data_IF_890417415398
#
_entry.id   IF_890417415398
#
_cell.length_a   1.000
_cell.length_b   1.000
_cell.length_c   1.000
_cell.angle_alpha   90.00
_cell.angle_beta   90.00
_cell.angle_gamma   90.00
#
_symmetry.space_group_name_H-M   'P 1'
#
loop_
_entity.id
_entity.type
_entity.pdbx_description
1 polymer ?
#
# COMPACT_ATOMS: atom_id res chain seq x y z
N UNK A 1 -1.25 6.42 -1.91
CA UNK A 1 -1.79 6.02 -0.88
C UNK A 1 -2.03 4.88 -0.27
N UNK A 2 -2.46 3.72 -0.84
CA UNK A 2 -2.20 2.81 0.08
C UNK A 2 -1.02 1.79 -0.12
N UNK A 3 -0.04 1.62 -1.23
CA UNK A 3 0.99 0.87 -1.61
C UNK A 3 2.43 2.11 -0.96
N UNK A 4 2.12 3.38 -0.88
CA UNK A 4 2.59 4.62 -0.36
C UNK A 4 2.76 5.29 1.12
N UNK A 5 1.59 4.75 2.06
CA UNK A 5 1.42 5.04 3.06
C UNK A 5 0.66 6.34 2.83
N UNK A 6 -0.37 6.26 3.85
CA UNK A 6 -1.96 7.14 3.99
C UNK A 6 -1.16 8.78 4.73
N UNK A 7 0.43 8.68 5.44
CA UNK A 7 0.44 9.50 6.26
C UNK A 7 1.44 10.41 5.22
N UNK A 8 1.75 11.29 5.67
CA UNK A 8 2.74 12.64 5.08
C UNK A 8 3.83 12.39 4.40
N UNK A 9 4.73 11.27 4.96
CA UNK A 9 5.98 10.75 4.14
C UNK A 9 5.52 9.66 3.33
N UNK A 10 5.55 10.38 2.26
CA UNK A 10 5.71 8.68 1.38
C UNK A 10 6.61 7.48 1.59
N UNK A 11 5.92 6.24 1.68
CA UNK A 11 6.98 5.34 1.46
C UNK A 11 8.27 4.95 0.92
N UNK A 12 7.75 5.60 -0.57
CA UNK A 12 8.74 5.54 -1.52
C UNK A 12 10.38 6.54 -1.45
N UNK A 13 9.84 7.45 -0.66
CA UNK A 13 10.81 8.55 -0.25
C UNK A 13 11.82 7.92 0.32
N UNK A 14 11.43 6.86 1.15
CA UNK A 14 12.46 5.80 2.37
C UNK A 14 13.13 5.19 1.19
N UNK A 15 12.87 4.68 -0.05
CA UNK A 15 13.52 3.84 -0.32
C UNK A 15 14.58 4.98 -1.15
N UNK A 16 15.08 5.79 -1.73
CA UNK A 16 15.82 6.80 -1.77
C UNK A 16 16.87 6.55 -1.29
N UNK A 17 17.38 6.83 -0.18
CA UNK A 17 18.11 6.74 0.41
C UNK A 17 18.77 5.12 1.26
N UNK A 18 18.14 4.26 0.60
CA UNK A 18 18.62 2.66 1.15
C UNK A 18 19.77 2.41 -0.25
N UNK A 19 18.94 2.98 -1.74
CA UNK A 19 20.17 2.59 -2.30
C UNK A 19 21.14 3.88 -2.54
N UNK A 20 21.12 5.04 -2.07
CA UNK A 20 22.03 5.95 -1.88
C UNK A 20 23.25 4.98 -0.40
N UNK A 21 22.73 4.29 0.01
CA UNK A 21 23.42 3.84 1.10
C UNK A 21 23.44 4.62 2.11
N UNK A 22 22.80 5.62 2.48
CA UNK A 22 22.29 6.92 3.54
C UNK A 22 21.60 6.56 4.37
N UNK A 23 21.77 5.73 5.08
CA UNK A 23 20.67 4.43 6.45
C UNK A 23 20.50 5.89 7.35
N UNK A 24 21.99 6.97 7.47
CA UNK A 24 21.23 8.13 8.95
C UNK A 24 19.75 8.32 7.70
N UNK A 25 20.04 9.00 6.67
CA UNK A 25 19.19 9.64 6.20
C UNK A 25 17.44 8.80 6.17
N UNK A 26 17.49 7.63 5.96
CA UNK A 26 16.65 6.41 5.97
C UNK A 26 16.34 6.73 7.72
N UNK A 27 16.73 6.77 8.44
CA UNK A 27 16.40 6.82 10.11
C UNK A 27 15.29 8.23 9.88
N UNK A 28 16.13 9.16 9.63
CA UNK A 28 15.77 10.91 10.02
C UNK A 28 14.54 10.97 9.26
N UNK A 29 14.53 9.98 7.83
CA UNK A 29 12.98 10.67 7.56
C UNK A 29 12.21 9.61 8.40
N UNK A 30 12.40 8.41 8.99
CA UNK A 30 10.98 7.39 9.36
C UNK A 30 11.04 8.67 10.69
N UNK A 31 12.18 8.91 11.56
CA UNK A 31 12.10 9.60 13.38
C UNK A 31 12.02 11.17 13.28
N UNK A 32 12.18 12.05 12.26
CA UNK A 32 12.02 13.57 12.77
C UNK A 32 10.95 13.93 12.87
N UNK A 33 10.93 15.09 12.93
CA UNK A 33 9.94 15.86 13.63
C UNK A 33 8.89 16.45 12.44
N UNK A 34 7.70 15.99 12.23
CA UNK A 34 6.82 16.71 11.21
C UNK A 34 5.69 17.57 11.17
N UNK A 35 5.38 18.37 10.68
CA UNK A 35 4.52 19.72 10.29
C UNK A 35 3.25 19.08 10.62
N UNK A 36 2.85 19.57 11.96
CA UNK A 36 1.37 18.88 12.25
C UNK A 36 0.21 20.35 11.95
N UNK A 37 -0.71 19.62 11.62
CA UNK A 37 -2.28 20.49 11.08
C UNK A 37 -1.98 21.84 12.82
N UNK A 38 -2.69 22.78 12.60
CA UNK A 38 -2.66 23.48 13.95
C UNK A 38 -4.15 23.47 14.02
N UNK A 39 -4.44 22.69 15.37
CA UNK A 39 -3.27 22.32 16.56
C UNK A 39 -2.66 21.43 16.45
N UNK A 40 -1.58 21.12 17.26
CA UNK A 40 -1.01 19.89 17.27
C UNK A 40 -2.15 18.80 17.75
N UNK A 41 -1.89 17.86 17.71
CA UNK A 41 -2.46 16.18 18.33
C UNK A 41 -2.19 16.72 19.58
N UNK A 42 -3.53 16.72 20.51
CA UNK A 42 -3.01 16.79 21.77
C UNK A 42 -3.57 16.15 22.82
N UNK A 43 -4.12 14.76 21.84
CA UNK A 43 -4.54 13.18 22.43
C UNK A 43 -4.48 12.26 21.73
N UNK A 44 -3.96 11.11 22.07
CA UNK A 44 -3.95 9.63 21.38
C UNK A 44 -2.84 9.37 20.87
N UNK A 45 -2.81 8.48 19.97
CA UNK A 45 -2.22 8.06 19.22
C UNK A 45 -0.79 8.85 18.40
N UNK A 46 -1.28 9.74 18.04
CA UNK A 46 -0.89 10.83 16.90
C UNK A 46 -0.11 11.99 17.70
N UNK A 47 -0.73 11.84 19.02
CA UNK A 47 0.23 12.79 20.32
C UNK A 47 1.38 12.25 20.60
N UNK A 48 1.26 11.17 20.90
CA UNK A 48 2.40 10.01 21.30
C UNK A 48 3.25 10.06 20.20
N UNK A 49 3.16 9.92 19.04
CA UNK A 49 4.27 9.53 17.93
C UNK A 49 4.76 11.56 17.76
N UNK A 50 4.23 12.64 17.72
CA UNK A 50 4.35 13.87 17.74
C UNK A 50 5.46 14.02 18.96
N UNK A 51 5.21 13.50 20.36
CA UNK A 51 6.14 13.69 21.15
C UNK A 51 7.04 12.60 21.09
N UNK A 52 7.23 11.26 20.49
CA UNK A 52 8.37 10.47 20.56
C UNK A 52 9.36 11.13 19.25
N UNK A 53 8.98 12.18 18.16
CA UNK A 53 9.96 12.53 17.00
C UNK A 53 10.26 13.38 17.85
N UNK A 54 9.28 14.55 18.53
CA UNK A 54 10.04 15.48 19.32
C UNK A 54 11.52 15.31 20.01
N UNK A 55 11.11 14.07 20.96
CA UNK A 55 12.32 13.40 21.67
C UNK A 55 13.68 13.12 20.65
N UNK A 56 13.67 12.17 19.93
CA UNK A 56 14.00 11.89 18.78
C UNK A 56 15.08 13.42 17.94
N UNK A 57 14.85 14.24 17.66
CA UNK A 57 14.92 15.41 17.88
C UNK A 57 15.96 16.27 18.91
N UNK A 58 15.56 15.73 19.77
CA UNK A 58 16.52 16.36 21.06
C UNK A 58 17.20 15.64 21.45
N UNK A 59 17.79 14.54 20.79
CA UNK A 59 18.79 13.01 20.94
C UNK A 59 17.92 12.34 22.44
N UNK A 60 16.86 12.15 22.79
CA UNK A 60 16.62 11.42 23.97
C UNK A 60 15.98 10.38 23.52
N UNK A 61 16.78 8.95 23.34
CA UNK A 61 16.38 8.02 21.95
C UNK A 61 15.62 7.52 23.64
N UNK A 62 15.73 6.90 24.38
CA UNK A 62 15.30 6.21 25.34
C UNK A 62 14.02 6.52 25.77
N UNK A 63 13.59 8.08 25.93
CA UNK A 63 12.28 8.91 26.02
C UNK A 63 11.77 8.50 24.86
N UNK A 64 12.14 8.89 24.06
CA UNK A 64 11.48 8.62 22.49
C UNK A 64 10.90 7.19 21.96
N UNK A 65 11.78 6.16 22.39
CA UNK A 65 11.52 4.68 22.31
C UNK A 65 10.17 4.70 22.95
N UNK A 66 10.81 5.48 24.26
CA UNK A 66 9.18 4.84 25.30
C UNK A 66 7.75 5.72 25.13
N UNK A 67 8.25 6.80 24.39
CA UNK A 67 6.36 7.50 24.06
C UNK A 67 6.61 6.63 22.84
N UNK A 68 6.88 5.93 21.61
CA UNK A 68 6.54 5.45 20.40
C UNK A 68 5.51 4.61 20.42
N UNK A 69 4.32 4.46 20.08
CA UNK A 69 3.58 3.15 20.21
C UNK A 69 3.69 2.02 19.57
N UNK A 70 3.19 1.37 20.58
CA UNK A 70 4.00 -0.41 19.75
C UNK A 70 2.75 -0.57 18.39
N UNK A 71 2.33 0.00 17.47
CA UNK A 71 1.81 -0.12 16.31
C UNK A 71 2.98 0.24 15.61
N UNK A 72 3.81 1.16 15.78
CA UNK A 72 5.07 1.78 14.81
C UNK A 72 6.03 0.95 15.06
N UNK A 73 5.84 -0.31 14.37
CA UNK A 73 7.02 -1.03 15.07
C UNK A 73 8.28 -0.89 14.28
N UNK A 74 8.75 -0.24 13.07
CA UNK A 74 9.59 0.16 12.24
C UNK A 74 10.23 1.23 13.17
N UNK A 75 10.03 2.38 13.36
CA UNK A 75 9.96 3.57 14.47
C UNK A 75 10.55 2.80 15.54
N UNK A 76 9.78 2.34 16.66
CA UNK A 76 10.18 1.67 17.82
C UNK A 76 11.37 0.58 17.83
N UNK A 77 11.55 -0.46 16.50
CA UNK A 77 12.77 -1.01 16.40
C UNK A 77 14.23 -0.30 16.16
N UNK A 78 14.11 0.79 15.81
CA UNK A 78 14.84 1.25 15.45
C UNK A 78 15.39 2.26 16.60
N UNK A 79 14.61 2.99 17.46
CA UNK A 79 14.65 3.65 18.16
C UNK A 79 15.58 2.62 19.65
N UNK A 80 14.71 1.76 19.93
CA UNK A 80 15.60 0.83 20.72
C UNK A 80 16.86 0.52 20.47
N UNK A 81 17.27 -0.16 19.21
CA UNK A 81 18.67 -0.17 18.79
C UNK A 81 19.19 0.78 18.99
N UNK A 82 19.08 2.05 18.29
CA UNK A 82 19.74 3.32 18.78
C UNK A 82 19.99 3.43 20.08
N UNK A 83 19.06 3.77 21.19
CA UNK A 83 19.26 3.44 22.42
C UNK A 83 20.30 2.85 23.30
N UNK A 84 19.84 1.62 23.02
CA UNK A 84 21.00 0.30 23.61
C UNK A 84 22.70 0.01 23.20
N UNK A 85 22.17 1.12 21.68
CA UNK A 85 23.88 1.47 21.38
C UNK A 85 24.39 2.30 22.34
N UNK A 86 23.92 3.35 22.43
CA UNK A 86 23.94 4.46 23.59
C UNK A 86 24.39 4.00 24.50
N UNK A 87 23.64 3.06 25.44
CA UNK A 87 24.00 2.51 26.75
C UNK A 87 25.07 1.76 26.74
N UNK A 88 25.41 1.10 25.65
CA UNK A 88 26.53 0.14 25.69
C UNK A 88 27.91 0.90 25.44
N UNK A 89 28.24 2.26 24.70
CA UNK A 89 28.98 2.90 24.61
C UNK A 89 29.05 4.00 25.44
N UNK A 90 28.18 3.95 26.97
CA UNK A 90 28.38 4.89 27.63
C UNK A 90 27.76 6.24 27.59
N UNK A 91 27.17 6.75 26.36
CA UNK A 91 26.73 7.80 26.02
C UNK A 91 25.71 8.21 26.91
N UNK A 92 24.66 7.54 27.41
CA UNK A 92 23.61 7.90 28.60
C UNK A 92 24.49 8.81 29.54
N UNK A 93 25.58 8.58 30.04
CA UNK A 93 25.93 9.44 31.20
C UNK A 93 26.45 10.82 30.77
N UNK A 94 26.86 11.02 29.22
CA UNK A 94 27.72 12.75 28.82
C UNK A 94 26.54 13.31 29.34
N UNK A 95 27.20 14.81 29.96
CA UNK A 95 26.30 15.79 29.79
C UNK A 95 25.35 15.95 28.92
N UNK A 96 24.49 16.76 29.15
CA UNK A 96 23.30 17.55 27.83
C UNK A 96 23.79 18.67 28.11
N UNK A 97 24.91 19.46 28.52
CA UNK A 97 25.15 20.94 28.22
C UNK A 97 25.85 20.62 26.68
N UNK A 98 26.36 21.75 26.22
CA UNK A 98 26.61 22.76 25.06
C UNK A 98 28.16 21.55 24.85
N UNK A 99 29.06 20.99 25.28
CA UNK A 99 30.28 20.31 25.21
C UNK A 99 29.67 18.97 24.90
N UNK A 100 28.43 18.46 25.87
CA UNK A 100 28.48 17.03 25.74
C UNK A 100 27.49 16.87 24.63
N UNK A 101 26.47 17.85 24.09
CA UNK A 101 26.22 17.84 22.74
C UNK A 101 27.01 17.79 21.64
N UNK A 102 28.52 18.46 21.71
CA UNK A 102 29.30 18.91 20.69
C UNK A 102 30.28 17.49 20.77
N UNK A 103 29.87 16.54 21.76
CA UNK A 103 31.04 15.30 22.05
C UNK A 103 30.12 13.98 20.92
N UNK A 104 28.49 14.23 21.49
CA UNK A 104 27.84 13.47 21.01
C UNK A 104 27.73 13.49 19.19
N UNK A 105 28.01 14.80 18.71
CA UNK A 105 28.07 14.63 17.39
C UNK A 105 29.03 13.98 16.57
N UNK A 106 30.62 14.68 17.36
CA UNK A 106 31.49 13.24 16.87
C UNK A 106 31.92 12.00 16.86
N UNK A 107 30.64 11.41 17.95
CA UNK A 107 30.31 10.06 17.48
C UNK A 107 29.94 9.17 16.47
N UNK A 108 30.45 8.12 16.48
CA UNK A 108 29.90 7.48 15.37
C UNK A 108 28.92 6.33 15.42
N UNK A 109 27.76 6.29 14.97
CA UNK A 109 26.74 5.31 15.31
C UNK A 109 26.35 4.49 13.66
N UNK A 110 26.49 3.14 14.08
CA UNK A 110 25.78 2.54 13.09
C UNK A 110 24.63 2.15 12.88
N UNK A 111 24.34 3.15 11.78
CA UNK A 111 22.71 3.47 11.06
C UNK A 111 22.32 2.18 10.11
N UNK A 112 23.53 1.30 9.74
CA UNK A 112 22.63 0.12 8.73
C UNK A 112 22.37 -0.85 9.96
N UNK A 113 23.04 -0.97 11.25
CA UNK A 113 22.51 -1.90 11.93
C UNK A 113 21.37 -1.58 12.65
N UNK A 114 21.12 -0.47 12.70
CA UNK A 114 20.15 0.44 13.33
C UNK A 114 18.75 0.20 12.60
N UNK A 115 19.15 0.44 11.13
CA UNK A 115 17.89 -0.18 10.12
C UNK A 115 17.83 -1.33 9.82
N UNK A 116 18.60 -2.12 9.66
CA UNK A 116 18.40 -3.65 10.03
C UNK A 116 17.84 -4.56 10.61
N UNK A 117 17.75 -3.51 12.11
CA UNK A 117 17.20 -4.24 13.05
C UNK A 117 15.34 -4.13 12.34
N UNK A 118 14.77 -3.71 11.88
CA UNK A 118 13.50 -3.63 11.27
C UNK A 118 13.03 -4.92 10.25
N UNK A 119 12.19 -5.58 10.45
CA UNK A 119 11.78 -6.88 9.79
C UNK A 119 12.24 -7.02 8.02
N UNK A 120 12.84 -7.64 7.75
CA UNK A 120 13.03 -7.65 6.61
C UNK A 120 11.98 -7.43 5.41
N UNK A 121 10.87 -7.75 5.47
CA UNK A 121 9.25 -7.49 5.08
C UNK A 121 9.13 -6.40 4.78
N UNK A 122 9.07 -5.36 6.14
CA UNK A 122 8.94 -3.68 5.75
C UNK A 122 9.84 -2.79 5.40
N UNK A 123 11.41 -3.59 5.59
CA UNK A 123 12.44 -2.80 5.05
C UNK A 123 12.25 -2.60 3.35
N UNK A 124 12.01 -3.83 2.38
CA UNK A 124 11.67 -4.65 1.72
C UNK A 124 10.38 -3.31 0.90
N UNK A 125 9.59 -3.08 1.86
CA UNK A 125 8.60 -2.16 1.18
C UNK A 125 9.36 -0.48 0.73
N UNK A 126 9.95 -0.25 1.52
CA UNK A 126 10.22 1.30 0.65
C UNK A 126 11.08 0.85 0.01
N UNK A 127 11.51 -0.01 -0.76
CA UNK A 127 12.74 -0.18 -1.94
C UNK A 127 11.49 -0.47 -3.32
N UNK A 128 10.71 -1.31 -2.78
CA UNK A 128 9.29 -1.58 -3.84
C UNK A 128 8.38 -0.44 -3.91
N UNK A 129 8.08 0.47 -2.74
CA UNK A 129 7.67 1.87 -3.32
C UNK A 129 8.23 2.61 -3.80
N UNK A 130 9.18 2.86 -4.11
CA UNK A 130 10.13 3.46 -5.13
C UNK A 130 9.99 2.73 -6.42
N UNK A 131 10.10 1.82 -6.77
CA UNK A 131 9.58 0.71 -7.79
C UNK A 131 8.14 1.58 -8.41
N UNK A 132 7.58 1.30 -7.70
CA UNK A 132 6.30 1.59 -7.73
C UNK A 132 6.07 3.14 -8.00
N UNK A 133 6.44 3.67 -7.97
CA UNK A 133 6.70 5.16 -8.12
C UNK A 133 6.98 5.65 -9.15
N UNK A 134 8.18 4.99 -9.31
CA UNK A 134 8.86 5.49 -10.84
C UNK A 134 7.91 4.67 -11.78
N UNK A 135 7.40 3.22 -11.77
CA UNK A 135 6.38 2.63 -12.64
C UNK A 135 4.78 3.70 -12.87
N UNK A 136 4.86 4.02 -11.99
CA UNK A 136 3.98 5.43 -12.11
C UNK A 136 3.85 6.40 -12.81
N UNK A 137 4.52 6.55 -12.98
CA UNK A 137 5.12 7.95 -13.43
C UNK A 137 5.50 7.52 -15.16
N UNK A 138 5.89 6.68 -15.21
CA UNK A 138 6.16 6.01 -16.65
C UNK A 138 5.01 5.76 -17.47
N UNK A 139 4.07 4.88 -16.73
CA UNK A 139 2.79 4.51 -16.91
C UNK A 139 2.05 5.88 -17.51
N UNK A 140 1.96 7.01 -16.53
CA UNK A 140 1.16 7.90 -16.56
C UNK A 140 1.56 8.88 -17.56
N UNK A 141 3.14 8.85 -17.89
CA UNK A 141 3.72 9.92 -19.31
C UNK A 141 3.62 8.86 -20.43
N UNK A 142 3.33 7.64 -20.28
CA UNK A 142 3.24 6.95 -21.86
C UNK A 142 1.79 7.27 -22.11
N UNK A 143 0.73 7.03 -20.89
CA UNK A 143 -1.05 7.29 -21.39
C UNK A 143 -0.90 8.99 -22.00
N UNK A 144 -0.19 9.63 -21.19
CA UNK A 144 -0.40 11.56 -21.71
C UNK A 144 0.05 11.51 -23.23
N UNK A 145 1.53 10.47 -23.78
CA UNK A 145 1.54 11.18 -25.03
C UNK A 145 1.22 10.50 -26.16
N UNK A 146 0.69 8.98 -25.76
CA UNK A 146 0.11 8.49 -27.10
C UNK A 146 -1.34 7.87 -26.78
N UNK A 147 -1.79 8.02 -25.55
CA UNK A 147 -3.32 7.57 -24.83
C UNK A 147 -3.27 6.48 -24.47
N UNK A 148 -4.60 5.83 -25.06
CA UNK A 148 -5.29 4.66 -24.31
C UNK A 148 -5.84 3.59 -25.58
N UNK A 149 -6.03 4.02 -26.26
CA UNK A 149 -6.79 3.52 -27.32
C UNK A 149 -5.88 2.09 -28.04
N UNK A 150 -4.64 2.44 -28.42
CA UNK A 150 -4.24 1.37 -29.30
C UNK A 150 -2.82 0.87 -28.30
N UNK A 151 -1.87 0.26 -28.78
CA UNK A 151 -0.40 -0.11 -28.88
C UNK A 151 0.50 1.08 -29.71
N UNK A 152 1.42 1.11 -29.35
CA UNK A 152 2.38 2.08 -30.09
C UNK A 152 3.43 0.97 -30.48
N UNK A 153 4.42 1.40 -31.75
CA UNK A 153 5.90 1.15 -31.17
C UNK A 153 6.83 0.95 -30.44
N UNK A 154 7.57 -0.17 -30.19
CA UNK A 154 8.18 0.43 -28.87
C UNK A 154 7.70 -0.01 -27.78
N UNK A 155 6.18 -0.31 -27.44
CA UNK A 155 5.21 -1.16 -26.21
C UNK A 155 6.00 -2.46 -26.09
N UNK A 156 5.86 -2.65 -25.04
CA UNK A 156 6.24 -4.37 -24.65
C UNK A 156 5.10 -4.84 -24.59
N UNK A 157 5.14 -6.39 -24.92
CA UNK A 157 4.05 -7.35 -24.52
C UNK A 157 4.83 -8.64 -24.55
N UNK A 158 4.05 -9.66 -23.29
CA UNK A 158 4.72 -10.96 -23.30
C UNK A 158 4.81 -11.48 -24.19
N UNK A 159 5.63 -12.71 -24.63
CA UNK A 159 5.70 -13.03 -25.63
C UNK A 159 4.60 -14.37 -25.66
N UNK A 160 4.54 -15.10 -24.87
CA UNK A 160 3.48 -16.40 -24.29
C UNK A 160 2.39 -15.82 -23.57
N UNK A 161 1.40 -14.61 -23.72
CA UNK A 161 0.73 -14.26 -23.27
C UNK A 161 -0.55 -14.89 -22.89
N UNK A 162 -1.17 -16.23 -23.21
CA UNK A 162 -1.89 -17.06 -22.72
C UNK A 162 -1.31 -18.13 -21.25
N UNK A 163 -0.24 -17.98 -21.32
CA UNK A 163 0.78 -18.90 -20.05
C UNK A 163 0.80 -18.03 -18.70
N UNK A 164 0.90 -16.64 -19.64
CA UNK A 164 0.63 -15.53 -18.16
C UNK A 164 -0.84 -14.84 -17.98
N UNK A 165 -1.87 -15.17 -18.54
CA UNK A 165 -3.39 -15.20 -18.53
C UNK A 165 -3.49 -16.26 -17.76
N UNK A 166 -3.26 -17.70 -17.53
CA UNK A 166 -3.66 -18.49 -16.85
C UNK A 166 -2.44 -18.41 -15.27
N UNK A 167 -1.13 -17.89 -15.83
CA UNK A 167 -0.93 -17.22 -13.88
C UNK A 167 -0.62 -16.03 -13.55
N UNK A 168 -1.93 -15.36 -13.93
CA UNK A 168 -2.23 -14.21 -13.36
C UNK A 168 -3.12 -14.00 -12.25
N UNK A 169 -3.06 -15.67 -11.86
CA UNK A 169 -3.61 -16.07 -10.49
C UNK A 169 -2.48 -16.71 -9.19
N UNK A 170 -1.04 -16.04 -10.02
CA UNK A 170 -0.49 -16.90 -8.50
C UNK A 170 1.52 -16.40 -8.95
N UNK A 171 1.50 -15.05 -9.68
CA UNK A 171 2.60 -15.65 -10.60
C UNK A 171 3.62 -14.15 -10.35
N UNK A 172 2.61 -12.96 -9.75
CA UNK A 172 3.80 -11.71 -9.04
C UNK A 172 4.53 -12.01 -7.80
N UNK A 173 5.79 -12.33 -7.20
CA UNK A 173 6.22 -12.06 -6.43
C UNK A 173 5.60 -11.31 -5.17
N UNK A 174 4.69 -11.87 -4.40
CA UNK A 174 3.66 -11.56 -3.28
C UNK A 174 4.77 -10.10 -2.81
N UNK A 175 4.87 -8.93 -3.02
CA UNK A 175 4.96 -7.67 -3.00
C UNK A 175 4.40 -7.47 -1.73
N UNK A 176 4.73 -7.77 -0.62
CA UNK A 176 3.88 -7.97 1.03
C UNK A 176 2.91 -6.75 1.15
N UNK A 177 1.90 -6.19 0.53
CA UNK A 177 1.44 -5.38 0.90
C UNK A 177 1.29 -5.24 2.65
N UNK A 178 1.97 -4.07 3.26
CA UNK A 178 2.36 -3.94 4.54
C UNK A 178 0.99 -3.15 4.77
N UNK A 179 -0.21 -3.84 4.83
CA UNK A 179 -1.23 -3.33 5.85
C UNK A 179 -1.89 -4.42 6.57
N UNK A 180 -1.14 -4.84 7.31
CA UNK A 180 -1.31 -5.48 8.67
C UNK A 180 -1.50 -4.35 9.62
N UNK A 181 -3.41 -3.98 9.18
CA UNK A 181 -3.94 -3.04 9.82
C UNK A 181 -4.04 -3.45 11.79
N UNK A 182 -3.58 -3.05 12.30
CA UNK A 182 -3.71 -3.29 13.80
C UNK A 182 -5.51 -3.27 14.07
N UNK A 183 -5.75 -4.68 13.67
CA UNK A 183 -6.62 -5.11 14.37
C UNK A 183 -6.57 -5.42 15.97
N UNK A 184 -7.23 -4.76 16.66
CA UNK A 184 -7.18 -4.85 17.80
C UNK A 184 -7.91 -5.95 18.54
N UNK A 185 -6.82 -7.47 18.22
CA UNK A 185 -7.37 -8.85 19.21
C UNK A 185 -6.50 -8.51 21.08
N UNK A 186 -7.32 -8.34 21.62
CA UNK A 186 -6.26 -8.26 23.04
C UNK A 186 -6.16 -9.55 23.49
N UNK A 187 -4.91 -9.58 24.14
CA UNK A 187 -4.17 -10.74 24.57
C UNK A 187 -2.78 -10.51 25.70
N UNK A 188 -3.00 -10.27 26.63
CA UNK A 188 -3.11 -11.38 27.47
C UNK A 188 -1.81 -11.32 28.05
N UNK A 189 -1.33 -10.93 29.37
CA UNK A 189 -0.13 -11.17 29.76
C UNK A 189 0.41 -12.67 30.14
N UNK A 190 1.29 -13.42 29.78
CA UNK A 190 1.85 -14.37 30.11
C UNK A 190 3.25 -15.09 29.46
N UNK A 191 4.12 -14.86 30.22
CA UNK A 191 5.37 -15.75 30.49
C UNK A 191 6.30 -16.36 29.03
N UNK A 192 7.48 -15.97 29.53
CA UNK A 192 8.72 -16.41 28.34
C UNK A 192 8.68 -18.42 28.99
N UNK A 193 8.40 -19.25 27.68
CA UNK A 193 8.81 -20.95 27.75
C UNK A 193 9.79 -20.98 26.65
N UNK A 194 11.12 -21.03 26.53
CA UNK A 194 11.98 -21.62 25.34
C UNK A 194 11.72 -23.20 25.64
N UNK A 195 10.47 -23.67 24.63
CA UNK A 195 11.22 -25.08 24.39
C UNK A 195 9.86 -25.09 23.34
N UNK A 196 10.07 -25.09 21.54
CA UNK A 196 9.31 -25.48 20.82
C UNK A 196 10.55 -25.52 19.70
N UNK A 197 11.46 -26.04 19.59
CA UNK A 197 12.14 -26.55 18.13
C UNK A 197 11.94 -28.16 18.24
N UNK A 198 10.79 -28.44 17.97
CA UNK A 198 10.88 -30.15 17.10
C UNK A 198 9.51 -30.07 16.64
N UNK A 199 9.19 -29.80 15.79
CA UNK A 199 7.85 -30.84 14.52
C UNK A 199 7.76 -29.45 13.99
N UNK A 200 8.44 -30.11 13.02
CA UNK A 200 7.91 -29.48 11.46
C UNK A 200 8.48 -30.72 10.56
N UNK A 201 7.95 -32.07 10.79
CA UNK A 201 8.30 -32.74 8.88
C UNK A 201 6.77 -33.32 9.27
N UNK A 202 6.86 -33.95 8.20
CA UNK A 202 5.04 -34.41 7.19
C UNK A 202 4.04 -33.54 6.87
N UNK A 203 4.18 -32.36 6.06
CA UNK A 203 2.92 -32.35 4.76
C UNK A 203 4.12 -32.06 3.40
N UNK A 204 3.91 -33.12 2.83
CA UNK A 204 4.15 -33.07 1.43
C UNK A 204 3.16 -32.42 0.76
N UNK A 205 3.46 -31.32 0.41
CA UNK A 205 2.46 -30.53 -0.77
C UNK A 205 3.70 -30.10 -1.43
N UNK A 206 3.69 -30.67 -2.44
CA UNK A 206 4.80 -29.97 -3.17
C UNK A 206 4.53 -28.82 -3.88
N UNK A 207 5.92 -27.35 -3.49
CA UNK A 207 5.87 -26.58 -4.13
C UNK A 207 5.79 -26.10 -5.69
N UNK A 208 5.03 -25.90 -5.90
CA UNK A 208 5.21 -25.11 -7.02
C UNK A 208 6.42 -24.82 -7.74
N UNK A 209 6.99 -25.28 -9.16
CA UNK A 209 8.33 -25.16 -9.67
C UNK A 209 8.48 -23.89 -10.06
N UNK A 210 9.56 -23.18 -9.63
CA UNK A 210 10.03 -22.16 -9.91
C UNK A 210 10.17 -21.63 -11.55
N UNK A 211 8.81 -21.10 -11.76
CA UNK A 211 8.86 -20.83 -13.14
C UNK A 211 9.34 -19.84 -13.66
N UNK A 212 9.53 -20.33 -14.99
CA UNK A 212 10.86 -19.01 -16.03
C UNK A 212 10.02 -18.06 -15.90
N UNK A 213 10.81 -16.98 -15.54
CA UNK A 213 10.72 -15.28 -16.17
C UNK A 213 9.82 -15.22 -17.14
N UNK A 214 8.78 -14.44 -17.31
CA UNK A 214 8.10 -13.45 -18.48
C UNK A 214 9.11 -12.99 -19.50
N UNK A 215 9.21 -13.67 -20.60
CA UNK A 215 9.93 -13.07 -22.11
C UNK A 215 9.26 -11.93 -22.55
N UNK A 216 9.22 -10.65 -22.44
CA UNK A 216 9.12 -9.58 -23.38
C UNK A 216 9.43 -9.63 -24.84
N UNK A 217 8.60 -9.03 -25.73
CA UNK A 217 8.80 -8.55 -27.22
C UNK A 217 8.56 -6.80 -26.90
N UNK A 218 9.31 -6.39 -27.62
CA UNK A 218 9.39 -4.87 -28.26
C UNK A 218 8.29 -4.88 -29.40
N UNK A 219 7.56 -4.18 -29.39
CA UNK A 219 6.37 -3.98 -30.32
C UNK A 219 7.15 -3.39 -31.69
N UNK A 220 6.84 -3.75 -33.26
CA UNK A 220 7.53 -3.08 -34.49
C UNK A 220 6.47 -2.82 -35.38
N UNK A 221 6.64 -1.71 -35.95
CA UNK A 221 5.33 -1.51 -36.91
C UNK A 221 4.44 -2.88 -37.61
N UNK A 222 5.68 -3.58 -38.06
CA UNK A 222 4.87 -4.77 -38.80
C UNK A 222 3.99 -5.93 -37.52
N UNK A 223 4.24 -5.44 -36.51
CA UNK A 223 3.23 -6.32 -35.32
C UNK A 223 2.35 -5.40 -35.26
N UNK A 224 1.87 -3.61 -35.11
CA UNK A 224 0.92 -3.30 -35.28
C UNK A 224 0.32 -3.45 -36.73
N UNK A 225 0.94 -3.92 -37.51
CA UNK A 225 0.31 -3.78 -38.55
C UNK A 225 -0.60 -5.46 -39.23
N UNK A 226 -0.17 -6.02 -38.09
CA UNK A 226 -0.84 -7.47 -37.93
C UNK A 226 -2.25 -7.56 -37.21
N UNK A 227 -2.44 -6.41 -36.50
CA UNK A 227 -3.25 -6.46 -35.27
C UNK A 227 -3.47 -7.43 -34.26
N UNK A 228 -2.32 -8.56 -33.97
CA UNK A 228 -2.77 -8.99 -33.03
C UNK A 228 -2.46 -8.75 -32.26
N UNK A 229 -2.30 -7.41 -31.31
CA UNK A 229 -2.32 -6.94 -29.87
C UNK A 229 -3.15 -5.87 -29.51
N UNK A 230 -4.10 -5.62 -28.57
CA UNK A 230 -4.74 -4.77 -28.22
C UNK A 230 -3.80 -3.86 -26.63
N UNK A 231 -4.42 -2.21 -26.40
CA UNK A 231 -3.94 -1.88 -25.31
C UNK A 231 -3.73 -2.96 -24.12
N UNK A 232 -4.06 -3.63 -23.82
CA UNK A 232 -4.94 -4.47 -22.82
C UNK A 232 -3.56 -5.52 -22.32
N UNK A 233 -2.97 -6.14 -23.71
CA UNK A 233 -1.43 -6.61 -23.99
C UNK A 233 -0.34 -6.13 -23.57
N UNK A 234 -0.32 -4.95 -23.49
CA UNK A 234 0.41 -4.08 -22.92
C UNK A 234 0.99 -3.89 -21.88
N UNK A 235 2.89 -4.20 -21.69
CA UNK A 235 3.49 -3.97 -20.33
C UNK A 235 4.09 -3.28 -19.75
N UNK A 236 4.82 -2.44 -19.11
CA UNK A 236 4.92 -1.61 -18.80
C UNK A 236 6.42 -1.94 -17.70
N UNK A 237 7.60 -2.15 -17.47
CA UNK A 237 9.08 -2.21 -16.92
C UNK A 237 8.46 -1.68 -15.41
N UNK A 238 8.75 -2.54 -14.85
CA UNK A 238 9.53 -2.33 -12.70
C UNK A 238 10.48 -2.47 -13.28
N UNK A 239 11.02 -0.91 -12.53
CA UNK A 239 12.80 -0.65 -12.49
C UNK A 239 13.59 -1.83 -12.24
N UNK A 240 14.93 -2.58 -12.46
CA UNK A 240 15.60 -2.96 -12.01
C UNK A 240 16.64 -3.97 -12.73
N UNK A 241 17.78 -4.79 -11.98
CA UNK A 241 18.51 -4.93 -13.09
C UNK A 241 18.59 -5.86 -14.30
N UNK A 242 17.54 -6.48 -14.41
CA UNK A 242 16.99 -7.39 -15.32
C UNK A 242 15.88 -7.09 -16.34
N UNK A 243 15.77 -5.77 -16.19
CA UNK A 243 14.62 -4.66 -17.01
C UNK A 243 15.65 -4.37 -18.46
N UNK A 244 15.69 -4.26 -19.51
CA UNK A 244 16.22 -3.52 -20.69
C UNK A 244 15.31 -2.98 -21.12
N UNK A 245 15.77 -1.32 -21.50
CA UNK A 245 15.31 -0.72 -22.14
C UNK A 245 16.37 -0.35 -23.29
N UNK A 246 15.29 0.04 -24.58
CA UNK A 246 16.07 0.22 -25.71
C UNK A 246 16.57 1.63 -25.55
N UNK A 247 17.96 1.01 -26.08
CA UNK A 247 19.03 2.71 -25.09
C UNK A 247 18.26 3.74 -26.72
N UNK A 248 17.96 5.34 -25.54
CA UNK A 248 17.95 6.12 -27.13
C UNK A 248 16.42 6.10 -27.30
N UNK A 249 15.54 5.20 -26.58
CA UNK A 249 14.20 5.17 -26.38
C UNK A 249 13.69 6.07 -25.90
N UNK A 250 12.23 6.50 -25.83
CA UNK A 250 11.42 7.85 -25.11
C UNK A 250 11.41 7.77 -23.84
N UNK A 251 11.18 6.02 -22.90
CA UNK A 251 10.76 5.49 -22.28
C UNK A 251 12.41 5.22 -21.60
N UNK A 252 13.52 5.05 -22.02
CA UNK A 252 14.54 4.93 -21.41
C UNK A 252 15.47 6.35 -21.52
N UNK A 253 14.90 7.35 -21.87
CA UNK A 253 15.36 8.64 -21.79
C UNK A 253 14.53 8.90 -20.47
N UNK A 254 13.28 9.08 -20.41
CA UNK A 254 12.41 9.32 -19.39
C UNK A 254 12.57 8.74 -17.62
N UNK A 255 13.11 6.95 -17.81
CA UNK A 255 13.44 6.15 -16.86
C UNK A 255 15.03 6.93 -16.36
N UNK A 256 15.48 7.48 -17.11
CA UNK A 256 17.13 8.02 -16.36
C UNK A 256 16.71 9.32 -15.94
N UNK A 257 15.57 9.85 -16.56
CA UNK A 257 15.48 11.61 -16.24
C UNK A 257 15.25 11.10 -14.71
N UNK A 258 13.89 10.69 -14.49
CA UNK A 258 12.93 10.11 -13.25
C UNK A 258 14.23 10.08 -11.87
N UNK A 259 15.03 8.81 -12.43
CA UNK A 259 15.81 8.28 -11.28
C UNK A 259 17.01 9.62 -10.88
N UNK A 260 17.50 9.99 -12.09
CA UNK A 260 18.28 11.50 -11.41
C UNK A 260 17.27 12.88 -10.60
N UNK A 261 16.48 12.59 -11.09
CA UNK A 261 15.88 14.01 -10.32
C UNK A 261 16.20 13.07 -8.46
N UNK A 262 16.42 12.28 -8.33
CA UNK A 262 16.71 11.23 -6.63
C UNK A 262 17.95 11.18 -7.09
N UNK A 263 18.41 11.66 -7.57
CA UNK A 263 20.46 11.65 -7.92
C UNK A 263 21.10 10.02 -7.46
N UNK A 264 19.59 9.29 -8.70
CA UNK A 264 19.88 7.38 -8.55
C UNK A 264 20.25 7.52 -9.95
N UNK A 265 20.94 6.72 -10.68
CA UNK A 265 21.26 5.94 -12.22
C UNK A 265 20.65 4.46 -11.77
N UNK A 266 20.68 3.56 -13.17
CA UNK A 266 19.49 2.58 -12.84
C UNK A 266 20.45 1.71 -12.23
N UNK A 267 21.89 1.08 -12.26
CA UNK A 267 23.10 0.86 -11.50
C UNK A 267 22.58 0.85 -9.56
N UNK A 268 22.28 1.87 -9.14
CA UNK A 268 21.77 2.10 -7.88
C UNK A 268 20.17 1.23 -7.63
N UNK A 269 19.82 0.85 -8.33
CA UNK A 269 18.35 0.04 -8.36
C UNK A 269 19.04 -1.46 -8.11
N UNK A 270 20.16 -2.18 -9.31
CA UNK A 270 20.30 -3.21 -9.14
C UNK A 270 21.60 -3.60 -8.33
N UNK A 271 22.03 -2.96 -7.94
CA UNK A 271 23.60 -3.27 -7.10
C UNK A 271 23.25 -2.32 -5.74
N UNK A 272 23.54 -3.51 -4.66
CA UNK A 272 23.68 -3.21 -3.22
C UNK A 272 24.41 -4.11 -2.46
N UNK A 273 25.49 -3.35 -1.54
CA UNK A 273 26.12 -4.18 -0.90
C UNK A 273 24.80 -4.75 0.04
N UNK A 274 23.95 -4.43 0.09
CA UNK A 274 22.63 -5.15 1.23
C UNK A 274 21.81 -6.04 -0.41
N UNK A 275 22.18 -7.11 -0.44
CA UNK A 275 21.85 -7.73 -1.63
C UNK A 275 20.01 -7.81 -1.40
N UNK A 276 19.64 -7.83 -0.26
CA UNK A 276 18.18 -7.69 -0.32
C UNK A 276 17.31 -6.34 -1.25
N UNK A 277 18.27 -5.51 -0.72
CA UNK A 277 17.59 -4.10 -1.58
C UNK A 277 18.06 -4.05 -3.08
N UNK A 278 18.94 -5.28 -4.00
CA UNK A 278 19.05 -5.09 -5.23
C UNK A 278 17.73 -5.38 -6.27
N UNK A 279 16.82 -4.55 -7.06
CA UNK A 279 15.45 -5.03 -7.56
C UNK A 279 16.38 -5.63 -8.91
N UNK A 280 15.71 -6.70 -8.98
CA UNK A 280 15.72 -7.35 -10.00
C UNK A 280 14.68 -6.87 -11.31
N UNK A 281 13.72 -6.17 -10.90
CA UNK A 281 12.70 -5.48 -11.95
C UNK A 281 11.84 -6.63 -12.68
N UNK A 282 10.90 -6.24 -13.06
CA UNK A 282 10.01 -7.14 -13.63
C UNK A 282 8.93 -6.66 -14.94
N UNK A 283 8.04 -6.71 -15.38
CA UNK A 283 7.22 -6.75 -16.33
C UNK A 283 5.72 -6.41 -15.94
N UNK A 284 4.83 -5.43 -16.05
CA UNK A 284 3.20 -5.13 -15.17
C UNK A 284 2.77 -4.85 -16.42
N UNK A 285 1.29 -5.02 -16.48
CA UNK A 285 0.34 -5.01 -17.57
C UNK A 285 0.30 -3.41 -16.97
N UNK A 286 -0.28 -2.89 -17.60
CA UNK A 286 -0.54 -1.21 -18.18
C UNK A 286 -1.62 -1.02 -17.80
N UNK A 287 -2.64 -1.70 -17.91
CA UNK A 287 -4.21 -2.24 -17.75
C UNK A 287 -4.55 -3.46 -17.43
N UNK A 288 -5.69 -3.28 -16.08
CA UNK A 288 -6.61 -4.21 -16.06
C UNK A 288 -7.56 -4.41 -16.01
N UNK A 289 -8.68 -4.87 -16.80
CA UNK A 289 -9.81 -5.09 -17.30
C UNK A 289 -10.17 -6.14 -16.39
N UNK A 290 -11.39 -5.34 -15.10
CA UNK A 290 -12.40 -6.20 -14.75
C UNK A 290 -13.24 -7.28 -15.53
N UNK A 291 -12.77 -8.55 -14.82
CA UNK A 291 -14.11 -9.44 -14.97
C UNK A 291 -15.27 -9.57 -14.45
N UNK A 292 -16.44 -9.84 -15.03
CA UNK A 292 -17.48 -10.08 -13.84
C UNK A 292 -18.16 -8.62 -13.60
N UNK A 293 -18.07 -7.56 -13.84
CA UNK A 293 -18.37 -6.45 -13.93
C UNK A 293 -19.82 -6.28 -13.99
N UNK A 294 -20.71 -5.48 -12.82
CA UNK A 294 -22.05 -6.22 -12.65
C UNK A 294 -22.35 -4.41 -11.77
N UNK A 295 -23.33 -3.84 -11.87
CA UNK A 295 -23.71 -2.62 -10.91
C UNK A 295 -25.25 -2.92 -10.48
N UNK A 296 -25.08 -1.96 -9.85
CA UNK A 296 -27.25 -1.65 -9.41
C UNK A 296 -27.08 -0.48 -9.00
N UNK A 297 -28.41 0.49 -9.36
CA UNK A 297 -28.51 1.50 -8.72
C UNK A 297 -29.57 1.72 -7.41
N UNK A 298 -29.24 2.07 -6.19
CA UNK A 298 -30.03 1.95 -5.66
C UNK A 298 -30.47 3.44 -4.41
N UNK A 299 -31.99 3.64 -4.07
CA UNK A 299 -32.10 4.65 -3.70
C UNK A 299 -31.81 4.16 -1.91
N UNK A 300 -31.65 5.20 -1.17
CA UNK A 300 -31.26 4.89 0.71
C UNK A 300 -31.68 6.57 1.06
N UNK A 301 -32.09 6.47 2.11
CA UNK A 301 -32.13 8.23 3.40
C UNK A 301 -31.17 8.02 4.59
N UNK A 302 -31.27 6.53 4.93
CA UNK A 302 -30.39 6.66 6.26
C UNK A 302 -28.99 5.90 5.89
N UNK A 303 -27.95 6.51 5.87
CA UNK A 303 -26.59 5.91 5.66
C UNK A 303 -25.81 5.40 6.36
N UNK A 304 -26.70 5.01 7.03
CA UNK A 304 -26.28 3.46 8.33
C UNK A 304 -26.57 2.47 7.73
N UNK A 305 -27.57 2.12 6.86
CA UNK A 305 -28.38 1.02 6.16
C UNK A 305 -27.64 0.55 5.58
N UNK A 306 -27.18 -1.13 5.65
CA UNK A 306 -26.37 -1.81 4.79
C UNK A 306 -27.02 -1.70 3.38
N UNK A 307 -26.10 -1.42 2.63
CA UNK A 307 -26.77 -1.66 1.12
C UNK A 307 -26.33 -2.96 0.22
N UNK A 308 -25.11 -3.64 0.94
CA UNK A 308 -24.50 -4.86 0.73
C UNK A 308 -24.26 -5.27 2.02
N UNK A 309 -24.43 -6.74 1.62
CA UNK A 309 -24.99 -7.89 3.09
C UNK A 309 -23.34 -8.39 3.45
N UNK A 310 -23.01 -9.20 4.12
CA UNK A 310 -21.98 -9.68 4.35
C UNK A 310 -22.24 -11.17 4.14
N UNK A 311 -21.36 -12.31 4.20
CA UNK A 311 -21.57 -13.22 4.49
C UNK A 311 -21.64 -14.06 5.74
N UNK A 312 -21.90 -13.15 6.62
CA UNK A 312 -22.57 -13.42 8.11
C UNK A 312 -23.82 -13.12 7.68
N UNK A 313 -24.28 -11.96 7.20
CA UNK A 313 -25.55 -12.14 7.44
C UNK A 313 -26.57 -13.23 6.71
N UNK A 314 -25.56 -13.25 5.52
CA UNK A 314 -26.36 -14.75 4.68
C UNK A 314 -26.89 -16.06 5.41
N UNK A 315 -25.13 -16.31 6.07
CA UNK A 315 -25.49 -17.40 6.90
C UNK A 315 -26.46 -17.63 7.92
N UNK A 316 -26.61 -16.04 8.68
CA UNK A 316 -27.22 -15.92 10.00
C UNK A 316 -28.78 -15.78 9.68
N UNK A 317 -29.33 -15.54 8.01
CA UNK A 317 -30.36 -15.73 7.55
C UNK A 317 -31.17 -14.15 7.58
N UNK A 318 -30.01 -13.42 8.27
CA UNK A 318 -30.56 -11.75 8.36
C UNK A 318 -31.00 -11.03 6.74
N UNK A 319 -30.02 -11.56 5.73
CA UNK A 319 -30.30 -11.35 4.52
C UNK A 319 -30.81 -12.75 3.29
N UNK A 320 -31.59 -12.21 2.50
CA UNK A 320 -31.77 -13.37 1.31
C UNK A 320 -30.48 -13.54 0.14
N UNK A 321 -29.75 -14.57 0.32
CA UNK A 321 -28.51 -14.81 -1.05
C UNK A 321 -28.86 -13.89 -2.02
N UNK A 322 -27.71 -13.54 -2.48
CA UNK A 322 -27.20 -11.98 -3.01
C UNK A 322 -28.06 -12.58 -4.25
N UNK A 323 -29.00 -11.78 -5.33
CA UNK A 323 -29.04 -12.06 -6.99
C UNK A 323 -28.07 -12.43 -7.83
N UNK A 324 -27.96 -13.19 -8.68
CA UNK A 324 -26.79 -13.68 -9.80
C UNK A 324 -26.45 -12.00 -10.14
N UNK A 325 -25.09 -11.72 -10.31
CA UNK A 325 -24.67 -10.32 -11.08
C UNK A 325 -25.08 -9.87 -12.16
N UNK A 326 -25.76 -8.75 -12.12
CA UNK A 326 -27.25 -8.47 -13.54
C UNK A 326 -26.59 -6.86 -13.55
N UNK A 327 -26.49 -6.38 -14.49
CA UNK A 327 -26.30 -4.87 -15.02
C UNK A 327 -27.75 -4.35 -15.10
N UNK A 328 -28.63 -3.51 -13.87
CA UNK A 328 -29.57 -2.77 -14.20
C UNK A 328 -29.30 -1.54 -14.19
N UNK A 329 -29.54 -0.58 -14.82
CA UNK A 329 -29.80 1.17 -14.59
C UNK A 329 -31.07 1.38 -14.04
N UNK A 330 -31.89 0.51 -14.15
CA UNK A 330 -33.08 0.68 -13.31
C UNK A 330 -32.49 0.85 -11.74
N UNK A 331 -33.18 1.78 -11.28
CA UNK A 331 -32.97 1.92 -9.71
C UNK A 331 -33.51 1.49 -8.96
N UNK A 332 -33.51 0.62 -7.50
CA UNK A 332 -34.24 0.21 -6.75
C UNK A 332 -34.40 0.43 -5.37
N UNK A 333 -35.75 0.11 -4.99
CA UNK A 333 -36.07 1.11 -3.21
C UNK A 333 -36.09 2.23 -3.96
N UNK A 334 -36.70 2.82 -2.28
CA UNK A 334 -37.40 4.31 -2.19
C UNK A 334 -36.14 5.23 -1.26
N UNK A 335 -36.14 6.36 -1.41
CA UNK A 335 -35.10 7.25 -0.83
C UNK A 335 -34.74 8.55 -1.68
N UNK A 336 -34.16 9.15 -0.84
CA UNK A 336 -33.47 10.66 -1.05
C UNK A 336 -31.97 10.09 -1.79
N UNK A 337 -31.26 9.77 -1.25
CA UNK A 337 -30.10 9.42 -1.93
C UNK A 337 -29.77 8.33 -3.20
N UNK A 338 -28.70 8.42 -3.80
CA UNK A 338 -28.52 7.31 -4.73
C UNK A 338 -27.34 6.66 -4.43
N UNK A 339 -27.02 5.34 -4.58
CA UNK A 339 -26.02 4.51 -4.41
C UNK A 339 -25.59 3.67 -5.66
N UNK A 340 -24.65 3.64 -5.76
CA UNK A 340 -23.52 2.72 -6.42
C UNK A 340 -23.21 1.48 -6.03
N UNK A 341 -23.96 0.44 -6.45
CA UNK A 341 -22.89 -0.78 -5.76
C UNK A 341 -22.52 -1.70 -7.30
N UNK A 342 -21.44 -2.10 -6.69
CA UNK A 342 -20.50 -2.85 -7.70
C UNK A 342 -20.33 -3.94 -7.78
N UNK A 343 -20.12 -5.09 -8.07
CA UNK A 343 -19.91 -6.31 -8.11
C UNK A 343 -18.37 -6.48 -9.16
N UNK A 344 -17.33 -6.83 -9.18
CA UNK A 344 -16.33 -6.55 -9.67
C UNK A 344 -15.64 -7.62 -9.82
N UNK A 345 -14.90 -8.84 -10.05
CA UNK A 345 -13.58 -9.48 -10.07
C UNK A 345 -12.35 -9.23 -10.61
N UNK A 346 -11.14 -9.01 -9.58
CA UNK A 346 -10.08 -8.62 -10.32
C UNK A 346 -8.87 -9.21 -10.16
N UNK A 347 -8.17 -9.81 -11.14
CA UNK A 347 -6.58 -10.18 -11.10
C UNK A 347 -6.30 -9.87 -9.84
N UNK A 348 -4.98 -10.54 -9.68
CA UNK A 348 -3.90 -10.65 -8.68
C UNK A 348 -3.44 -9.08 -8.39
N UNK A 349 -2.61 -8.71 -7.64
CA UNK A 349 -2.26 -7.23 -7.45
C UNK A 349 -2.86 -5.87 -8.21
N UNK A 350 -4.03 -5.96 -7.91
CA UNK A 350 -5.15 -5.00 -8.67
C UNK A 350 -5.68 -4.33 -7.61
N UNK A 351 -5.85 -2.99 -7.43
CA UNK A 351 -6.69 -2.42 -6.14
C UNK A 351 -8.06 -1.82 -6.56
N UNK A 352 -9.01 -2.22 -5.82
CA UNK A 352 -10.61 -1.66 -5.95
C UNK A 352 -10.59 -0.34 -6.08
N UNK A 353 -9.85 0.39 -5.21
CA UNK A 353 -9.31 1.58 -5.52
C UNK A 353 -8.94 2.19 -6.60
N UNK A 354 -8.11 1.53 -7.59
CA UNK A 354 -7.99 2.37 -8.47
C UNK A 354 -9.33 1.70 -9.77
N UNK A 355 -10.12 1.19 -9.32
CA UNK A 355 -11.15 0.63 -10.63
C UNK A 355 -12.22 1.62 -10.02
N UNK A 356 -12.19 1.84 -8.68
CA UNK A 356 -13.31 3.51 -8.32
C UNK A 356 -13.10 4.42 -8.94
N UNK A 357 -11.56 5.11 -8.60
CA UNK A 357 -10.99 6.22 -9.26
C UNK A 357 -11.26 6.38 -10.45
N UNK A 358 -11.49 5.59 -11.11
CA UNK A 358 -11.30 5.55 -12.71
C UNK A 358 -12.84 5.71 -12.89
N UNK A 359 -14.06 5.03 -12.26
CA UNK A 359 -15.11 5.33 -12.92
C UNK A 359 -15.82 6.57 -12.11
N UNK A 360 -15.33 6.72 -10.88
CA UNK A 360 -15.69 7.97 -10.00
C UNK A 360 -15.31 9.74 -10.63
N UNK A 361 -13.76 9.37 -10.97
CA UNK A 361 -13.05 10.63 -11.09
C UNK A 361 -12.59 11.40 -10.18
N UNK A 362 -12.29 10.75 -9.37
CA UNK A 362 -12.00 11.59 -7.62
C UNK A 362 -11.21 10.59 -6.71
N UNK A 363 -10.72 11.57 -5.94
CA UNK A 363 -9.63 10.66 -5.10
C UNK A 363 -10.25 9.89 -4.19
N UNK A 364 -9.32 8.53 -4.09
CA UNK A 364 -10.20 7.94 -3.60
C UNK A 364 -9.07 7.13 -2.70
N UNK A 365 -7.98 8.32 -1.65
CA UNK A 365 -7.49 8.33 -0.36
C UNK A 365 -8.82 8.29 1.22
N UNK A 366 -8.32 7.36 1.75
CA UNK A 366 -8.90 6.92 3.06
C UNK A 366 -9.46 8.57 3.80
N UNK A 367 -8.44 9.40 3.87
CA UNK A 367 -8.79 10.40 4.49
C UNK A 367 -9.29 11.88 3.25
N UNK A 368 -9.51 11.95 2.56
CA UNK A 368 -9.82 12.38 1.57
C UNK A 368 -11.71 11.68 1.62
N UNK A 369 -11.84 10.21 1.71
CA UNK A 369 -12.95 9.91 1.36
C UNK A 369 -13.74 10.07 2.51
N UNK A 370 -13.03 9.90 3.67
CA UNK A 370 -13.43 10.49 5.47
C UNK A 370 -14.00 11.55 5.47
N UNK A 371 -13.31 12.71 4.89
CA UNK A 371 -13.44 13.92 5.11
C UNK A 371 -15.38 14.68 3.72
N UNK A 372 -15.21 13.78 2.87
CA UNK A 372 -16.60 13.68 1.66
C UNK A 372 -17.60 13.32 2.45
N UNK A 373 -16.99 12.20 3.40
CA UNK A 373 -18.31 11.74 4.46
C UNK A 373 -19.33 12.19 5.16
N UNK A 374 -18.16 13.25 5.85
CA UNK A 374 -18.69 13.80 7.19
C UNK A 374 -19.13 15.16 6.46
N UNK A 375 -18.92 15.30 5.40
CA UNK A 375 -19.58 16.89 4.79
C UNK A 375 -21.04 16.34 4.16
N UNK A 376 -21.21 14.91 3.75
CA UNK A 376 -21.99 14.91 2.88
C UNK A 376 -23.50 14.53 3.84
N UNK A 377 -24.30 15.06 2.89
CA UNK A 377 -25.69 16.05 3.32
C UNK A 377 -26.58 14.66 3.92
N UNK A 378 -26.24 13.55 3.67
CA UNK A 378 -26.89 12.09 4.19
C UNK A 378 -26.53 11.80 5.51
N UNK A 379 -25.76 12.44 5.95
CA UNK A 379 -25.21 12.53 7.43
C UNK A 379 -26.39 13.19 8.61
N UNK A 380 -27.07 14.10 7.56
CA UNK A 380 -28.10 14.83 8.65
C UNK A 380 -29.63 13.36 8.80
N UNK A 381 -29.47 12.71 8.10
CA UNK A 381 -30.92 11.68 8.05
C UNK A 381 -30.51 10.36 8.49
N UNK A 382 -28.99 10.56 9.32
CA UNK A 382 -28.75 9.08 10.30
C UNK A 382 -29.99 8.79 11.01
N UNK A 383 -30.50 7.07 11.22
CA UNK A 383 -31.87 7.11 12.16
C UNK A 383 -33.03 7.03 11.35
N UNK A 384 -33.40 8.12 10.45
CA UNK A 384 -34.65 7.89 9.78
C UNK A 384 -35.41 6.83 9.29
N UNK A 385 -34.50 6.05 8.78
CA UNK A 385 -35.48 4.63 8.65
C UNK A 385 -35.93 3.83 10.08
N UNK A 386 -35.28 3.94 10.89
CA UNK A 386 -35.42 3.33 11.81
C UNK A 386 -36.70 2.85 12.91
N UNK A 387 -37.21 4.28 13.16
CA UNK A 387 -38.50 4.48 13.63
C UNK A 387 -39.56 3.97 13.35
N UNK A 388 -39.50 3.11 12.12
CA UNK A 388 -41.02 2.70 10.76
C UNK A 388 -41.07 0.80 11.27
N UNK A 389 -39.64 0.69 11.71
CA UNK A 389 -40.13 -0.93 11.98
C UNK A 389 -40.89 -1.39 13.54
N UNK A 390 -41.48 0.14 14.28
CA UNK A 390 -41.27 -0.76 15.86
C UNK A 390 -43.06 -0.48 16.51
N UNK A 391 -44.10 -0.04 15.09
CA UNK A 391 -45.22 0.20 15.17
C UNK A 391 -46.16 -0.79 14.34
N UNK A 392 -45.58 -1.59 14.10
CA UNK A 392 -45.95 -2.95 13.77
C UNK A 392 -47.01 -4.05 14.58
N UNK A 393 -46.53 -4.11 15.42
CA UNK A 393 -47.04 -5.25 16.57
C UNK A 393 -47.79 -5.46 17.50
N UNK A 394 -48.67 -4.33 17.52
CA UNK A 394 -49.43 -3.41 18.31
C UNK A 394 -50.82 -3.59 18.56
N UNK A 395 -51.46 -3.90 17.32
CA UNK A 395 -52.82 -4.27 17.05
C UNK A 395 -53.28 -5.44 16.57
N UNK A 396 -52.92 -6.56 17.66
CA UNK A 396 -53.69 -7.58 17.05
C UNK A 396 -54.39 -8.24 18.53
N UNK A 397 -54.17 -7.74 19.95
CA UNK A 397 -54.54 -8.14 20.64
C UNK A 397 -55.59 -7.18 21.63
N UNK A 398 -56.96 -7.05 21.05
CA UNK A 398 -57.42 -6.15 21.41
C UNK A 398 -58.92 -6.90 20.75
N UNK A 399 -58.90 -7.99 20.29
CA UNK A 399 -60.56 -8.24 20.15
C UNK A 399 -60.52 -10.03 20.70
N UNK A 400 -60.49 -10.35 22.42
CA UNK A 400 -60.67 -11.20 23.11
C UNK A 400 -61.85 -11.49 23.81
#
# INVERSE_FOLDING_TARGET
MQRFGTTQLSTHELGIPLFKRDYKRAIDLLLAPRPYPNPAPSSGIEADVARARDLYAQARLQDAHDAMPRSYTAERTVLGRLAREEERQGWNKLPRDAEGLEERKMLRRDWLSAFSAIPKTMRMMYVHAYQSFIWNKMVSERVRRFGLERPIVGDYVFVDADAHRAADGGGDEEIVDGEQGAAEDGVDDGEEDEDALANKAASNDAAPAKGTKPKVKTLTEADLSAGTHSITDVVMPLPGSEVVFEPGSWLDTLYRELLAQDGLTPADLGSSDQPEYALRGAYRKMLHVPRGLSYTLLRYTDPHIDLAHSDEDVLLGLAPAAPPPSTSSTIKGEGKFLALQLRLVLGTSAYATMALREVLKAETSSAAQRELTLKSEDQAWAGVGAGARTNGKEQEQEQG
#
